data_IF_435807333850
#
_entry.id   IF_435807333850
#
_cell.length_a   1.000
_cell.length_b   1.000
_cell.length_c   1.000
_cell.angle_alpha   90.00
_cell.angle_beta   90.00
_cell.angle_gamma   90.00
#
_symmetry.space_group_name_H-M   'P 1'
#
loop_
_entity.id
_entity.type
_entity.pdbx_description
1 polymer ?
#
# COMPACT_ATOMS: atom_id res chain seq x y z
N UNK A 1 0.59 18.14 5.48
CA UNK A 1 -0.65 18.00 5.88
C UNK A 1 -1.54 16.81 5.48
N UNK A 2 -2.10 16.34 6.52
CA UNK A 2 -2.92 15.45 6.40
C UNK A 2 -4.24 15.43 6.70
N UNK A 3 -5.51 15.17 6.24
CA UNK A 3 -6.96 15.30 6.60
C UNK A 3 -7.02 16.41 7.65
N UNK A 4 -7.12 17.54 7.23
CA UNK A 4 -6.86 19.08 8.08
C UNK A 4 -5.23 19.10 8.90
N UNK A 5 -5.09 18.37 9.04
CA UNK A 5 -4.08 18.46 9.96
C UNK A 5 -2.74 19.30 9.73
N UNK A 6 -1.90 19.90 10.24
CA UNK A 6 -0.53 20.63 10.22
C UNK A 6 0.48 20.17 10.95
N UNK A 7 1.17 19.70 10.59
CA UNK A 7 2.49 19.17 11.73
C UNK A 7 4.09 20.25 11.09
N UNK A 8 5.20 20.72 11.81
CA UNK A 8 6.05 20.99 11.91
C UNK A 8 7.18 19.90 11.81
N UNK A 9 8.03 19.54 10.49
CA UNK A 9 9.41 18.63 10.32
C UNK A 9 10.12 18.97 10.28
N UNK A 10 11.24 18.43 10.20
CA UNK A 10 11.79 19.03 9.88
C UNK A 10 12.60 18.93 8.13
N UNK A 11 13.66 20.04 7.83
CA UNK A 11 13.93 19.60 6.28
C UNK A 11 15.01 18.35 6.35
N UNK A 12 14.16 17.69 5.14
CA UNK A 12 14.57 16.59 4.38
C UNK A 12 16.21 16.26 4.48
N UNK A 13 16.98 17.68 4.52
CA UNK A 13 18.28 17.47 4.17
C UNK A 13 18.74 17.47 5.25
N UNK A 14 18.45 17.25 6.23
CA UNK A 14 18.89 17.21 7.36
C UNK A 14 18.79 15.29 8.15
N UNK A 15 17.74 14.74 7.16
CA UNK A 15 17.53 13.29 8.03
C UNK A 15 18.90 12.77 8.15
N UNK A 16 19.68 12.52 7.74
CA UNK A 16 21.12 12.09 8.17
C UNK A 16 21.60 12.47 9.12
N UNK A 17 21.38 13.53 9.34
CA UNK A 17 21.78 14.54 10.57
C UNK A 17 21.11 13.55 11.67
N UNK A 18 19.77 13.70 11.49
CA UNK A 18 19.02 13.89 12.67
C UNK A 18 18.90 12.07 13.10
N UNK A 19 18.66 10.72 11.96
CA UNK A 19 19.12 9.78 12.14
C UNK A 19 19.87 9.34 12.95
N UNK A 20 21.55 10.12 12.81
CA UNK A 20 22.58 9.77 13.62
C UNK A 20 21.98 9.88 15.08
N UNK A 21 21.70 11.23 15.50
CA UNK A 21 21.64 11.70 16.50
C UNK A 21 20.68 10.78 17.22
N UNK A 22 19.55 10.29 16.54
CA UNK A 22 18.82 9.59 17.70
C UNK A 22 19.32 8.29 17.45
N UNK A 23 20.20 7.48 16.39
CA UNK A 23 20.75 6.27 17.01
C UNK A 23 19.65 5.24 16.29
N UNK A 24 19.13 5.59 15.40
CA UNK A 24 17.66 4.78 14.72
C UNK A 24 18.32 3.86 13.92
N UNK A 25 18.36 2.54 14.69
CA UNK A 25 18.70 1.61 13.38
C UNK A 25 17.55 1.32 12.82
N UNK A 26 18.34 0.26 11.29
CA UNK A 26 17.86 0.53 9.75
C UNK A 26 16.25 0.51 9.91
N UNK A 27 15.61 1.53 9.08
CA UNK A 27 14.11 1.44 8.99
C UNK A 27 13.74 -0.01 8.19
N UNK A 28 12.65 -0.59 8.69
CA UNK A 28 12.04 -1.88 8.45
C UNK A 28 11.05 -1.35 7.42
N UNK A 29 11.46 -1.58 6.37
CA UNK A 29 11.00 -1.61 5.34
C UNK A 29 9.68 -2.30 5.11
N UNK A 30 8.65 -2.02 4.26
CA UNK A 30 7.61 -2.86 3.56
C UNK A 30 8.03 -4.18 2.66
N UNK A 31 8.13 -4.94 2.73
CA UNK A 31 8.33 -5.88 1.89
C UNK A 31 7.38 -6.10 0.51
N UNK A 32 8.19 -6.35 -0.93
CA UNK A 32 7.20 -6.19 -1.82
C UNK A 32 5.71 -6.80 -2.05
N UNK A 33 5.81 -7.93 -1.32
CA UNK A 33 4.32 -8.34 -1.27
C UNK A 33 3.46 -7.16 -0.26
N UNK A 34 4.09 -6.43 0.73
CA UNK A 34 3.00 -6.21 1.72
C UNK A 34 2.95 -4.66 0.55
N UNK A 35 3.55 -3.70 -0.14
CA UNK A 35 3.42 -2.81 -0.84
C UNK A 35 2.50 -3.04 -2.00
N UNK A 36 2.72 -4.38 -2.94
CA UNK A 36 1.02 -4.79 -3.48
C UNK A 36 0.38 -5.26 -3.48
N UNK A 37 0.03 -5.60 -1.65
CA UNK A 37 -0.97 -5.58 -0.99
C UNK A 37 -1.67 -4.26 -0.85
N UNK A 38 -0.82 -3.44 0.15
CA UNK A 38 -1.33 -2.27 0.21
C UNK A 38 -1.60 -1.28 -0.90
N UNK A 39 -1.00 -1.31 -2.18
CA UNK A 39 -1.36 -0.77 -3.70
C UNK A 39 -3.19 -1.30 -3.79
N UNK A 40 -3.20 -2.25 -3.88
CA UNK A 40 -4.18 -3.18 -3.93
C UNK A 40 -5.51 -2.55 -3.15
N UNK A 41 -5.04 -2.46 -1.94
CA UNK A 41 -6.01 -1.53 -0.79
C UNK A 41 -6.25 -0.01 -1.43
N UNK A 42 -5.33 0.44 -1.70
CA UNK A 42 -5.22 1.88 -2.05
C UNK A 42 -5.96 2.45 -2.94
N UNK A 43 -6.12 1.56 -3.88
CA UNK A 43 -6.51 1.83 -5.09
C UNK A 43 -8.18 1.51 -5.65
N UNK A 44 -8.20 0.55 -4.63
CA UNK A 44 -9.59 -0.26 -4.50
C UNK A 44 -10.29 -0.63 -3.56
N UNK A 45 -10.05 0.48 -2.36
CA UNK A 45 -11.29 0.87 -1.04
C UNK A 45 -12.46 1.16 -0.98
N UNK A 46 -13.26 0.96 -0.57
CA UNK A 46 -12.81 0.10 0.45
C UNK A 46 -13.36 -1.57 -0.01
N UNK A 47 -12.50 -2.24 0.07
CA UNK A 47 -11.98 -4.13 -0.01
C UNK A 47 -12.20 -4.49 0.49
N UNK A 48 -12.50 -5.84 0.35
CA UNK A 48 -12.25 -7.38 1.20
C UNK A 48 -10.78 -8.22 0.84
N UNK A 49 -10.38 -8.63 2.51
CA UNK A 49 -9.47 -9.48 1.70
C UNK A 49 -9.69 -10.51 0.58
N UNK A 50 -10.78 -11.12 0.45
CA UNK A 50 -10.77 -12.42 -0.56
C UNK A 50 -10.75 -12.02 -1.77
N UNK A 51 -11.25 -10.13 -2.50
CA UNK A 51 -11.13 -9.32 -3.09
C UNK A 51 -9.70 -9.26 -3.35
N UNK A 52 -8.91 -8.94 -2.37
CA UNK A 52 -7.19 -8.73 -2.28
C UNK A 52 -6.58 -9.98 -2.65
N UNK A 53 -6.79 -11.04 -2.20
CA UNK A 53 -6.45 -12.32 -2.52
C UNK A 53 -6.57 -13.01 -4.23
N UNK A 54 -7.80 -12.37 -4.66
CA UNK A 54 -7.99 -12.62 -5.67
C UNK A 54 -7.13 -11.70 -7.22
N UNK A 55 -6.81 -10.86 -6.72
CA UNK A 55 -6.08 -9.39 -7.59
C UNK A 55 -4.79 -10.12 -7.21
N UNK A 56 -4.60 -10.41 -6.25
CA UNK A 56 -3.15 -11.13 -6.36
C UNK A 56 -2.66 -12.14 -6.20
N UNK A 57 -3.60 -12.96 -6.93
CA UNK A 57 -3.18 -14.73 -7.04
C UNK A 57 -3.17 -15.21 -6.10
N UNK A 58 -2.49 -15.25 -4.71
CA UNK A 58 -2.09 -15.64 -3.68
C UNK A 58 -2.59 -15.28 -2.65
N UNK A 59 -2.51 -15.83 -1.04
CA UNK A 59 -2.90 -15.30 0.05
C UNK A 59 -2.44 -14.41 0.88
N UNK A 60 -3.44 -13.63 1.62
CA UNK A 60 -2.32 -11.90 1.99
C UNK A 60 -2.76 -11.92 3.13
N UNK A 61 -3.29 -13.09 3.98
CA UNK A 61 -3.41 -12.86 5.54
C UNK A 61 -2.08 -12.47 6.32
N UNK A 62 -1.29 -12.56 6.03
CA UNK A 62 0.21 -12.06 6.82
C UNK A 62 0.30 -11.06 6.70
N UNK A 63 -0.07 -10.42 5.35
CA UNK A 63 0.71 -8.71 5.07
C UNK A 63 -0.87 -8.16 5.24
N UNK A 64 -1.85 -8.49 5.25
CA UNK A 64 -3.25 -8.13 5.79
C UNK A 64 -2.75 -7.75 6.68
N UNK A 65 -2.05 -8.49 8.10
CA UNK A 65 -1.81 -8.54 9.50
C UNK A 65 -0.43 -7.06 10.17
N UNK A 66 0.46 -7.51 9.02
CA UNK A 66 1.38 -6.70 8.48
C UNK A 66 1.09 -4.91 8.59
N UNK A 67 -0.01 -5.05 7.47
CA UNK A 67 -0.23 -3.80 7.28
C UNK A 67 -1.10 -3.01 8.04
N UNK A 68 -2.21 -3.80 9.07
CA UNK A 68 -2.70 -3.43 10.29
C UNK A 68 -2.20 -3.29 11.18
N UNK A 69 -1.06 -4.19 11.83
CA UNK A 69 -0.37 -3.55 12.54
C UNK A 69 0.46 -2.72 12.65
N UNK A 70 0.93 -2.45 11.10
CA UNK A 70 1.69 -1.26 11.19
C UNK A 70 0.52 0.33 10.88
N UNK A 71 -0.51 0.12 11.26
CA UNK A 71 -1.42 0.91 11.16
C UNK A 71 -1.52 1.60 9.74
N UNK A 72 -0.82 0.92 8.97
CA UNK A 72 -1.18 1.93 7.52
C UNK A 72 -2.85 1.34 6.63
N UNK A 73 -3.62 0.69 7.24
CA UNK A 73 -4.73 0.22 7.07
C UNK A 73 -6.03 -0.07 7.75
N UNK A 74 -6.90 0.13 7.84
CA UNK A 74 -8.23 -0.50 8.64
C UNK A 74 -9.36 -0.89 8.17
N UNK A 75 -9.98 -1.36 9.41
CA UNK A 75 -11.40 -1.78 8.90
C UNK A 75 -12.30 -0.62 8.65
N UNK A 76 -13.22 -0.85 7.77
CA UNK A 76 -14.06 0.21 6.99
C UNK A 76 -15.47 -0.53 6.98
N UNK A 77 -15.84 -1.56 8.03
CA UNK A 77 -16.94 -2.28 8.68
C UNK A 77 -16.64 -3.13 7.77
N UNK A 78 -18.24 -3.88 7.17
CA UNK A 78 -18.66 -5.20 6.59
C UNK A 78 -19.51 -5.26 5.36
N UNK A 79 -19.54 -6.32 4.51
CA UNK A 79 -20.70 -6.33 3.35
C UNK A 79 -21.28 -6.86 3.99
N UNK A 80 -22.36 -6.68 3.24
CA UNK A 80 -23.92 -7.48 3.62
C UNK A 80 -24.17 -8.62 2.64
N UNK A 81 -23.26 -9.35 1.95
CA UNK A 81 -22.98 -10.42 1.55
C UNK A 81 -23.11 -11.75 2.23
N UNK A 82 -22.99 -13.03 1.79
CA UNK A 82 -22.63 -14.33 2.57
C UNK A 82 -21.42 -14.16 3.59
N UNK A 83 -20.99 -14.37 4.69
CA UNK A 83 -20.04 -14.75 5.41
C UNK A 83 -19.57 -12.77 6.03
N UNK A 84 -19.98 -11.99 5.66
CA UNK A 84 -19.79 -10.58 5.49
C UNK A 84 -18.03 -10.49 6.32
N UNK A 85 -17.50 -10.45 5.34
CA UNK A 85 -16.78 -10.20 5.09
C UNK A 85 -16.55 -8.82 5.42
N UNK A 86 -14.93 -8.66 6.36
CA UNK A 86 -14.48 -6.98 6.52
C UNK A 86 -14.01 -6.26 5.23
N UNK A 87 -14.20 -5.04 5.32
CA UNK A 87 -13.91 -3.75 4.15
C UNK A 87 -12.61 -3.41 5.26
N UNK A 88 -12.04 -3.11 3.85
CA UNK A 88 -10.30 -2.50 4.50
C UNK A 88 -10.19 -1.35 3.60
N UNK A 89 -9.61 -0.40 4.05
CA UNK A 89 -9.47 1.51 3.78
C UNK A 89 -8.17 1.72 4.43
N UNK A 90 -7.29 2.72 3.47
CA UNK A 90 -5.98 3.01 3.82
C UNK A 90 -6.30 4.39 5.11
N UNK A 91 -5.47 4.05 6.23
CA UNK A 91 -5.35 5.32 6.98
C UNK A 91 -5.23 6.91 6.83
N UNK A 92 -4.99 7.49 7.60
CA UNK A 92 -4.16 8.67 7.85
C UNK A 92 -2.70 8.83 7.85
N UNK A 93 -2.56 7.17 8.97
CA UNK A 93 -0.87 7.22 8.68
C UNK A 93 -0.38 6.45 7.63
N UNK A 94 -1.45 5.97 6.50
CA UNK A 94 -0.99 6.10 5.34
C UNK A 94 -0.77 6.99 4.58
N UNK A 95 -1.45 7.84 4.43
CA UNK A 95 -1.31 9.30 3.92
C UNK A 95 -0.26 10.21 4.27
N UNK A 96 0.35 10.31 5.57
CA UNK A 96 1.09 11.12 6.01
C UNK A 96 2.74 9.95 5.78
N UNK A 97 2.78 8.64 5.73
CA UNK A 97 4.12 7.66 5.29
C UNK A 97 4.50 7.70 3.61
N UNK A 98 3.04 8.15 3.30
CA UNK A 98 3.63 8.60 1.81
C UNK A 98 3.54 9.85 1.39
N UNK A 99 3.49 10.91 2.44
CA UNK A 99 3.56 12.22 1.65
C UNK A 99 2.60 12.44 1.70
N UNK A 100 1.38 12.28 1.58
CA UNK A 100 0.25 12.53 0.34
C UNK A 100 -0.59 13.17 1.17
N UNK A 101 -1.48 14.19 1.04
CA UNK A 101 -2.89 14.80 1.43
C UNK A 101 -4.08 14.36 1.87
N UNK A 102 -4.11 13.64 0.13
CA UNK A 102 -5.46 12.58 0.27
C UNK A 102 -5.82 11.57 -1.15
N UNK A 103 -6.00 10.36 -0.69
CA UNK A 103 -5.76 9.23 -1.49
C UNK A 103 -5.86 9.87 -3.05
N UNK A 104 -7.07 10.70 -3.26
CA UNK A 104 -6.96 11.70 -4.75
C UNK A 104 -5.82 11.60 -5.63
N UNK A 105 -4.12 11.99 -4.86
CA UNK A 105 -3.11 12.67 -5.14
C UNK A 105 -2.22 11.25 -5.33
N UNK A 106 -3.06 10.24 -5.33
CA UNK A 106 -2.20 8.68 -6.16
C UNK A 106 -2.39 8.90 -7.12
N UNK A 107 -1.10 8.35 -8.19
CA UNK A 107 -1.12 8.64 -9.42
C UNK A 107 -2.11 7.80 -9.90
N UNK A 108 -2.52 7.89 -11.40
CA UNK A 108 -3.54 6.95 -12.14
C UNK A 108 -3.30 5.81 -12.49
N UNK A 109 -3.94 4.41 -12.08
CA UNK A 109 -3.34 2.97 -12.63
C UNK A 109 -2.60 3.42 -13.78
N UNK A 110 -1.66 2.91 -14.56
CA UNK A 110 -0.99 2.79 -15.76
C UNK A 110 -1.78 1.55 -16.57
N UNK A 111 -2.76 1.82 -16.92
CA UNK A 111 -3.48 0.77 -18.26
C UNK A 111 -2.13 -0.08 -18.75
N UNK A 112 -2.11 -1.01 -18.50
CA UNK A 112 -0.68 -1.74 -19.36
C UNK A 112 -1.24 -1.50 -20.78
N UNK A 113 -1.13 -1.23 -21.80
CA UNK A 113 -1.28 -1.15 -22.76
C UNK A 113 -0.93 -2.64 -23.72
N UNK A 114 -1.64 -3.35 -24.14
CA UNK A 114 -1.11 -5.03 -24.62
C UNK A 114 0.01 -4.22 -25.60
N UNK A 115 1.09 -4.60 -25.37
CA UNK A 115 2.36 -4.37 -26.31
C UNK A 115 3.66 -4.76 -26.30
N UNK A 116 3.66 -5.66 -25.20
CA UNK A 116 5.49 -6.42 -24.92
C UNK A 116 4.77 -8.00 -24.82
N UNK A 117 3.90 -8.66 -25.86
CA UNK A 117 4.19 -10.10 -25.83
C UNK A 117 5.51 -10.01 -26.87
N UNK A 118 6.75 -10.23 -26.13
CA UNK A 118 8.05 -10.69 -26.97
C UNK A 118 7.45 -12.36 -27.95
N UNK A 119 7.99 -12.34 -28.70
CA UNK A 119 7.38 -12.65 -29.98
C UNK A 119 8.43 -14.45 -29.38
N UNK A 120 7.57 -15.68 -28.83
CA UNK A 120 8.30 -16.60 -28.81
C UNK A 120 9.02 -17.04 -29.66
N UNK A 121 10.56 -16.80 -29.48
CA UNK A 121 11.35 -17.63 -30.49
C UNK A 121 11.20 -19.11 -31.19
N UNK A 122 10.67 -19.07 -32.29
CA UNK A 122 10.46 -20.36 -32.67
C UNK A 122 11.38 -21.00 -32.64
N UNK A 123 11.64 -22.71 -32.34
CA UNK A 123 12.09 -23.59 -32.33
C UNK A 123 12.60 -23.58 -33.99
N UNK A 124 13.76 -23.28 -33.70
CA UNK A 124 14.47 -23.72 -35.51
C UNK A 124 15.60 -24.23 -34.88
N UNK A 125 16.06 -25.62 -35.30
CA UNK A 125 17.38 -26.07 -35.05
C UNK A 125 16.89 -28.28 -34.82
#
# INVERSE_FOLDING_TARGET
>A
RNAGRVQLTTAPELAALVEHFLGLEAVTHLSRAALETLAIIAYQQPVTRPQVDSIRGVNSDAMMKSLLGKGLIQEAGRTDGPGRPILYTTTAEFLQHFGLSSIIELPPLAVPMDGDAEPAELLKG
#
